data_IF_480879216436
#
_entry.id   IF_480879216436
#
_cell.length_a   1.000
_cell.length_b   1.000
_cell.length_c   1.000
_cell.angle_alpha   90.00
_cell.angle_beta   90.00
_cell.angle_gamma   90.00
#
_symmetry.space_group_name_H-M   'P 1'
#
loop_
_entity.id
_entity.type
_entity.pdbx_description
1 polymer ?
#
# COMPACT_ATOMS: atom_id res chain seq x y z
N UNK A 1 -41.15 9.19 3.73
CA UNK A 1 -42.35 8.98 2.84
C UNK A 1 -42.45 7.93 2.34
N UNK A 2 -43.86 7.31 2.57
CA UNK A 2 -44.55 5.67 2.59
C UNK A 2 -43.71 4.77 1.43
N UNK A 3 -43.39 5.51 0.26
CA UNK A 3 -42.23 4.97 -0.32
C UNK A 3 -41.41 4.04 0.06
N UNK A 4 -40.71 4.64 1.08
CA UNK A 4 -39.23 3.86 1.71
C UNK A 4 -39.44 2.53 2.64
N UNK A 5 -41.02 2.57 2.99
CA UNK A 5 -41.25 1.44 4.07
C UNK A 5 -41.85 -0.08 2.99
N UNK A 6 -41.88 0.15 1.70
CA UNK A 6 -41.84 -0.55 0.73
C UNK A 6 -41.14 -1.74 0.64
N UNK A 7 -41.15 -3.02 1.88
CA UNK A 7 -40.03 -4.25 1.51
C UNK A 7 -39.03 -4.08 0.35
N UNK A 8 -39.80 -3.91 -0.84
CA UNK A 8 -39.24 -4.51 -2.52
C UNK A 8 -38.29 -3.27 -3.16
N UNK A 9 -38.65 -2.19 -1.51
CA UNK A 9 -37.74 -0.82 -2.65
C UNK A 9 -36.65 -0.83 -1.68
N UNK A 10 -36.66 -1.07 -0.21
CA UNK A 10 -35.34 -1.43 1.10
C UNK A 10 -34.02 -2.36 -0.18
N UNK A 11 -34.46 -3.09 -0.49
CA UNK A 11 -33.16 -3.43 -1.76
C UNK A 11 -32.49 -2.40 -2.85
N UNK A 12 -32.91 -1.26 -3.27
CA UNK A 12 -33.11 -0.35 -4.52
C UNK A 12 -32.37 1.10 -3.91
N UNK A 13 -32.08 0.95 -2.62
CA UNK A 13 -31.42 1.80 -2.00
C UNK A 13 -29.84 1.50 -1.37
N UNK A 14 -29.45 2.16 -1.99
CA UNK A 14 -27.46 1.70 -1.88
C UNK A 14 -26.75 2.96 -1.11
N UNK A 15 -26.30 2.35 -0.14
CA UNK A 15 -25.56 3.61 0.70
C UNK A 15 -24.16 3.33 0.66
N UNK A 16 -23.51 4.88 0.56
CA UNK A 16 -22.46 4.32 -0.52
C UNK A 16 -21.76 5.60 0.52
N UNK A 17 -19.89 5.16 0.91
CA UNK A 17 -19.30 5.84 1.88
C UNK A 17 -17.78 6.46 1.67
N UNK A 18 -17.97 7.45 0.94
CA UNK A 18 -16.63 7.95 0.70
C UNK A 18 -14.83 7.76 1.68
N UNK A 19 -14.47 8.44 1.50
CA UNK A 19 -12.93 7.88 2.53
C UNK A 19 -13.21 8.66 3.91
N UNK A 20 -14.01 9.75 4.69
CA UNK A 20 -13.59 10.01 6.14
C UNK A 20 -14.32 8.84 7.03
N UNK A 21 -13.08 8.25 7.07
CA UNK A 21 -13.67 6.94 8.11
C UNK A 21 -14.70 7.10 9.21
N UNK A 22 -14.37 8.39 9.60
CA UNK A 22 -15.26 8.90 11.03
C UNK A 22 -16.72 8.59 10.48
N UNK A 23 -17.28 9.12 9.60
CA UNK A 23 -18.62 9.19 9.39
C UNK A 23 -19.52 8.03 9.38
N UNK A 24 -18.53 6.98 8.30
CA UNK A 24 -18.53 5.70 8.14
C UNK A 24 -19.43 4.99 9.42
N UNK A 25 -19.36 4.72 10.80
CA UNK A 25 -20.43 4.34 11.57
C UNK A 25 -21.51 4.66 11.43
N UNK A 26 -21.62 5.82 11.33
CA UNK A 26 -23.33 6.76 11.23
C UNK A 26 -23.72 5.92 9.85
N UNK A 27 -23.33 6.05 8.85
CA UNK A 27 -23.69 5.42 7.20
C UNK A 27 -24.07 3.93 7.58
N UNK A 28 -23.61 3.38 8.28
CA UNK A 28 -23.50 1.82 8.27
C UNK A 28 -24.77 1.81 9.49
N UNK A 29 -24.95 2.42 10.65
CA UNK A 29 -26.31 2.27 11.43
C UNK A 29 -27.67 2.80 10.48
N UNK A 30 -27.13 3.79 9.72
CA UNK A 30 -28.40 4.70 8.70
C UNK A 30 -28.74 3.40 8.32
N UNK A 31 -27.59 2.50 6.92
CA UNK A 31 -28.18 1.38 6.30
C UNK A 31 -28.73 0.08 7.14
N UNK A 32 -28.21 -0.14 8.13
CA UNK A 32 -28.91 -0.90 9.00
C UNK A 32 -30.51 -0.40 9.50
N UNK A 33 -30.90 0.51 9.80
CA UNK A 33 -31.75 1.10 10.28
C UNK A 33 -33.07 1.15 9.05
N UNK A 34 -32.50 1.53 8.08
CA UNK A 34 -33.23 1.27 6.89
C UNK A 34 -33.60 0.08 6.40
N UNK A 35 -32.58 -0.91 6.79
CA UNK A 35 -32.58 -1.87 6.45
C UNK A 35 -32.51 -2.69 5.01
N UNK A 36 -31.29 -2.09 4.57
CA UNK A 36 -31.16 -2.20 3.25
C UNK A 36 -29.54 -3.11 3.20
N UNK A 37 -29.63 -4.04 2.53
CA UNK A 37 -28.27 -5.26 2.70
C UNK A 37 -27.63 -4.59 1.71
N UNK A 38 -27.97 -3.49 0.73
CA UNK A 38 -26.52 -2.78 -0.10
C UNK A 38 -25.75 -1.79 0.69
N UNK A 39 -24.63 -1.63 0.44
CA UNK A 39 -23.78 -0.75 0.75
C UNK A 39 -22.52 -0.89 0.41
N UNK A 40 -22.08 -0.22 0.31
CA UNK A 40 -20.28 0.17 -0.54
C UNK A 40 -19.60 1.34 0.04
N UNK A 41 -18.19 1.11 0.28
CA UNK A 41 -17.27 2.39 0.10
C UNK A 41 -16.19 2.43 -0.57
N UNK A 42 -15.26 3.48 -1.22
CA UNK A 42 -14.42 3.65 -2.14
C UNK A 42 -13.48 2.78 -1.68
N UNK A 43 -12.78 2.54 -0.09
CA UNK A 43 -11.70 2.09 -0.23
C UNK A 43 -11.22 0.77 -0.24
N UNK A 44 -12.56 0.00 -1.09
CA UNK A 44 -12.09 -1.24 -1.79
C UNK A 44 -10.71 -1.21 -3.03
N UNK A 45 -11.65 -0.56 -4.04
CA UNK A 45 -10.67 -0.35 -5.70
C UNK A 45 -10.39 1.02 -5.95
N UNK A 46 -10.82 2.01 -5.29
CA UNK A 46 -10.24 3.29 -5.77
C UNK A 46 -9.47 3.70 -4.94
N UNK A 47 -9.09 2.97 -3.49
CA UNK A 47 -8.24 4.01 -2.63
C UNK A 47 -7.13 2.86 -2.31
N UNK A 48 -7.15 2.24 -1.52
CA UNK A 48 -5.51 1.52 -1.00
C UNK A 48 -5.64 0.51 -0.96
N UNK A 49 -6.93 -0.47 -1.98
CA UNK A 49 -6.44 -2.05 -1.97
C UNK A 49 -5.31 -2.39 -2.94
N UNK A 50 -5.21 -1.84 -4.20
CA UNK A 50 -3.46 -1.84 -4.25
C UNK A 50 -2.81 -1.88 -3.44
N UNK A 51 -2.13 -1.20 -2.70
CA UNK A 51 -1.30 -1.35 -1.90
C UNK A 51 -1.41 -2.09 -0.75
N UNK A 52 -2.21 -2.21 0.02
CA UNK A 52 -2.81 -3.30 1.02
C UNK A 52 -2.40 -4.55 0.43
N UNK A 53 -2.67 -4.93 -0.86
CA UNK A 53 -2.70 -6.56 -1.29
C UNK A 53 -1.38 -6.66 -1.54
N UNK A 54 -0.54 -5.38 -1.94
CA UNK A 54 1.31 -5.59 -2.27
C UNK A 54 1.96 -5.68 -0.72
N UNK A 55 1.63 -4.86 0.26
CA UNK A 55 1.70 -5.58 1.66
C UNK A 55 1.63 -6.56 2.12
N UNK A 56 0.43 -7.50 2.10
CA UNK A 56 0.33 -8.30 2.51
C UNK A 56 0.96 -9.50 1.99
N UNK A 57 0.96 -9.49 0.11
CA UNK A 57 1.89 -10.39 -0.53
C UNK A 57 3.16 -10.39 -0.27
N UNK A 58 3.96 -9.25 0.74
CA UNK A 58 5.12 -8.83 0.99
C UNK A 58 5.18 -10.07 2.03
N UNK A 59 4.44 -9.34 2.87
CA UNK A 59 4.93 -8.86 4.42
C UNK A 59 3.82 -10.41 5.30
N UNK A 60 2.29 -10.67 4.48
CA UNK A 60 1.54 -11.15 5.02
C UNK A 60 0.39 -10.07 5.95
N UNK A 61 0.83 -9.03 6.39
CA UNK A 61 -0.11 -7.87 6.85
C UNK A 61 -0.10 -6.38 6.32
N UNK A 62 -0.84 -5.50 6.42
CA UNK A 62 -0.35 -4.04 6.04
C UNK A 62 0.72 -3.55 6.62
N UNK A 63 1.27 -2.78 6.08
CA UNK A 63 2.72 -2.14 6.48
C UNK A 63 3.34 -0.73 5.47
N UNK A 64 2.36 0.34 5.81
CA UNK A 64 2.83 1.79 5.34
C UNK A 64 4.07 2.34 5.52
N UNK A 65 5.27 1.63 6.07
CA UNK A 65 6.40 2.30 6.88
C UNK A 65 5.97 2.98 8.13
N UNK A 66 6.88 3.94 8.35
CA UNK A 66 6.73 4.40 9.68
C UNK A 66 7.74 6.14 9.46
N UNK A 67 7.35 6.59 10.44
CA UNK A 67 8.12 7.70 10.71
C UNK A 67 10.10 8.02 10.88
N UNK A 68 10.81 8.48 10.42
CA UNK A 68 12.05 8.19 10.71
C UNK A 68 12.57 8.62 11.87
N UNK A 69 13.04 7.45 12.76
CA UNK A 69 13.09 7.43 14.26
C UNK A 69 15.22 8.06 14.69
N UNK A 70 15.64 8.12 15.83
CA UNK A 70 16.94 8.64 15.72
C UNK A 70 17.58 7.72 15.43
N UNK A 71 17.42 6.26 14.50
CA UNK A 71 18.24 5.13 14.72
C UNK A 71 18.02 4.72 12.93
N UNK A 72 17.27 5.73 12.39
CA UNK A 72 17.16 5.72 10.94
C UNK A 72 18.24 6.17 10.21
N UNK A 73 19.10 5.84 9.85
CA UNK A 73 20.18 6.27 8.72
C UNK A 73 19.93 6.75 7.16
N UNK A 74 19.15 5.80 6.67
CA UNK A 74 18.44 6.19 5.39
C UNK A 74 17.22 6.16 5.03
N UNK A 75 16.60 7.40 5.02
CA UNK A 75 14.67 7.26 4.67
C UNK A 75 14.22 7.40 3.09
N UNK A 76 13.50 6.25 3.15
CA UNK A 76 12.64 6.67 1.40
C UNK A 76 11.60 6.73 1.77
N UNK A 77 11.04 8.21 0.83
CA UNK A 77 9.68 8.56 0.44
C UNK A 77 9.23 7.95 -0.69
N UNK A 78 8.56 7.42 -0.89
CA UNK A 78 7.81 6.58 -2.02
C UNK A 78 6.40 7.55 -2.36
N UNK A 79 6.64 8.05 -3.48
CA UNK A 79 5.46 8.78 -3.95
C UNK A 79 3.90 9.32 -2.89
N UNK A 80 5.07 10.37 -1.93
CA UNK A 80 4.05 10.36 -0.65
C UNK A 80 4.75 11.90 -0.60
N UNK A 81 3.17 13.02 -0.63
CA UNK A 81 3.34 14.66 -0.54
C UNK A 81 3.43 14.52 1.60
N UNK A 82 4.73 13.90 2.11
CA UNK A 82 4.72 14.39 3.25
C UNK A 82 4.28 15.91 3.98
N UNK A 83 4.91 16.80 3.23
CA UNK A 83 4.59 17.96 3.96
C UNK A 83 3.20 18.52 3.95
N UNK A 84 2.34 17.64 3.52
CA UNK A 84 0.50 17.91 3.33
C UNK A 84 0.10 17.27 4.12
N UNK A 85 0.98 16.08 4.93
CA UNK A 85 0.07 15.27 5.86
C UNK A 85 -0.05 15.60 7.25
N UNK A 86 -1.26 15.63 7.78
CA UNK A 86 -1.16 16.28 8.96
C UNK A 86 -0.65 15.64 10.31
N UNK A 87 -0.01 14.58 9.91
CA UNK A 87 0.86 13.67 11.28
C UNK A 87 2.13 14.25 11.73
N UNK A 88 2.59 15.07 11.43
CA UNK A 88 3.99 15.47 12.10
C UNK A 88 4.40 14.86 11.08
N UNK A 89 4.72 14.09 9.86
CA UNK A 89 5.12 13.48 9.69
C UNK A 89 6.78 14.05 8.71
N UNK A 90 6.16 15.59 8.13
CA UNK A 90 7.37 16.52 7.53
C UNK A 90 8.19 16.88 8.93
N UNK A 91 7.79 17.53 9.90
CA UNK A 91 8.74 17.62 10.79
C UNK A 91 9.53 16.36 11.59
N UNK A 92 8.91 15.47 11.84
CA UNK A 92 9.98 14.30 11.90
C UNK A 92 11.32 13.85 10.70
N UNK A 93 10.60 14.08 9.63
CA UNK A 93 11.16 14.06 8.17
C UNK A 93 12.84 15.28 8.27
N UNK A 94 12.41 16.40 8.63
CA UNK A 94 13.47 17.37 8.74
C UNK A 94 14.31 17.22 9.86
N UNK A 95 13.33 16.67 11.20
CA UNK A 95 14.41 16.58 12.20
C UNK A 95 15.59 15.60 12.51
N UNK A 96 15.21 14.50 11.42
CA UNK A 96 15.88 12.92 10.69
C UNK A 96 16.88 13.71 9.69
N UNK A 97 16.73 14.29 8.66
CA UNK A 97 17.63 15.40 7.95
C UNK A 97 18.74 15.77 9.29
N UNK A 98 18.13 16.75 9.37
CA UNK A 98 19.11 18.07 10.36
C UNK A 98 19.87 16.99 11.37
N UNK A 99 19.71 15.37 11.45
CA UNK A 99 20.86 14.74 12.36
C UNK A 99 21.74 13.55 11.40
N UNK A 100 21.37 14.33 10.21
CA UNK A 100 21.81 13.54 9.22
C UNK A 100 21.72 12.33 8.36
N UNK A 101 20.47 12.07 8.98
CA UNK A 101 19.67 11.16 8.12
C UNK A 101 20.15 11.46 6.73
N UNK A 102 19.57 10.58 5.84
CA UNK A 102 19.75 10.85 3.76
C UNK A 102 18.36 10.41 3.46
N UNK A 103 18.20 11.34 2.72
CA UNK A 103 16.77 11.32 2.08
C UNK A 103 16.52 10.91 1.13
N UNK A 104 15.84 9.54 0.31
CA UNK A 104 15.77 9.07 -1.24
C UNK A 104 14.48 9.71 -1.20
N UNK A 105 13.74 10.71 -2.17
CA UNK A 105 12.47 10.48 -3.12
C UNK A 105 12.38 10.08 -4.22
N UNK A 106 11.16 9.37 -4.03
CA UNK A 106 10.56 8.83 -5.21
C UNK A 106 9.26 9.51 -5.58
N UNK A 107 9.52 10.87 -6.76
CA UNK A 107 7.88 11.10 -6.59
C UNK A 107 8.03 11.82 -7.89
N UNK A 108 7.41 12.02 -9.40
CA UNK A 108 7.04 12.35 -10.37
C UNK A 108 7.50 14.07 -10.51
N UNK A 109 7.00 14.70 -9.06
CA UNK A 109 7.05 15.76 -9.15
C UNK A 109 8.23 16.46 -8.18
N UNK A 110 9.07 17.64 -8.27
CA UNK A 110 9.83 17.42 -7.22
C UNK A 110 8.74 18.78 -6.16
N UNK A 111 8.33 17.72 -5.69
CA UNK A 111 7.93 18.24 -3.87
C UNK A 111 8.83 18.96 -2.96
N UNK A 112 8.42 19.65 -2.14
CA UNK A 112 9.18 20.23 -0.72
C UNK A 112 10.00 19.31 -0.26
N UNK A 113 9.80 17.67 -0.36
CA UNK A 113 10.52 16.60 0.22
C UNK A 113 11.66 16.40 -0.95
N UNK A 114 11.24 16.44 -2.12
CA UNK A 114 12.66 16.32 -3.22
C UNK A 114 13.29 17.54 -3.21
N UNK A 115 13.34 18.69 -2.78
CA UNK A 115 13.61 19.47 -2.68
C UNK A 115 15.27 19.55 -1.12
N UNK A 116 14.62 18.87 -0.41
CA UNK A 116 15.89 18.25 0.90
C UNK A 116 15.82 16.76 0.66
N UNK A 117 15.92 16.30 -0.18
CA UNK A 117 16.48 15.02 -0.73
C UNK A 117 17.63 14.72 -1.03
N UNK A 118 18.51 13.86 -0.34
CA UNK A 118 19.99 13.63 -1.36
C UNK A 118 19.81 13.23 -2.39
N UNK A 119 18.88 12.39 -2.95
CA UNK A 119 18.65 12.09 -4.37
C UNK A 119 16.93 12.10 -4.49
N UNK A 120 16.69 13.11 -5.68
CA UNK A 120 15.25 12.65 -5.72
C UNK A 120 15.55 11.87 -7.32
N UNK A 121 14.31 10.74 -7.33
CA UNK A 121 14.58 10.04 -8.64
C UNK A 121 13.09 10.27 -8.74
N UNK A 122 12.80 10.68 -10.13
CA UNK A 122 11.55 10.95 -10.62
C UNK A 122 11.11 9.92 -12.03
N UNK A 123 10.62 9.01 -11.70
CA UNK A 123 10.32 7.96 -12.63
C UNK A 123 8.71 8.72 -13.44
N UNK A 124 8.86 8.32 -14.37
CA UNK A 124 7.37 8.00 -15.10
C UNK A 124 6.81 7.34 -14.82
N UNK A 125 4.94 7.93 -14.70
CA UNK A 125 3.78 7.36 -14.09
C UNK A 125 3.57 5.83 -13.97
N UNK A 126 3.78 5.06 -13.12
CA UNK A 126 3.38 3.73 -13.71
C UNK A 126 4.50 2.69 -13.56
N UNK A 127 5.23 3.48 -13.45
CA UNK A 127 6.90 2.97 -14.08
C UNK A 127 7.81 2.63 -12.44
N UNK A 128 7.36 1.99 -11.76
CA UNK A 128 7.58 2.40 -10.52
C UNK A 128 8.02 0.92 -9.87
N UNK A 129 7.79 -0.12 -10.66
CA UNK A 129 8.01 -1.51 -10.30
C UNK A 129 9.25 -1.55 -10.97
N UNK A 130 9.66 -0.88 -12.25
CA UNK A 130 10.76 -1.05 -12.97
C UNK A 130 11.86 -0.66 -12.46
N UNK A 131 11.81 0.67 -11.85
CA UNK A 131 12.74 1.30 -10.64
C UNK A 131 13.09 0.78 -9.91
N UNK A 132 12.04 0.00 -8.73
CA UNK A 132 12.53 -0.83 -7.55
C UNK A 132 13.21 -1.78 -8.13
N UNK A 133 12.89 -2.78 -9.56
CA UNK A 133 13.74 -3.46 -10.22
C UNK A 133 15.10 -3.12 -10.06
N UNK A 134 15.28 -2.28 -10.90
CA UNK A 134 16.64 -1.38 -11.35
C UNK A 134 17.65 -1.48 -9.86
N UNK A 135 17.05 -0.61 -9.05
CA UNK A 135 17.64 -0.62 -7.27
C UNK A 135 17.95 -2.10 -7.35
N UNK A 136 17.17 -3.00 -6.96
CA UNK A 136 17.38 -4.11 -6.37
C UNK A 136 18.54 -4.55 -7.16
N UNK A 137 18.47 -4.65 -8.75
CA UNK A 137 19.51 -5.46 -9.16
C UNK A 137 20.97 -4.93 -8.69
N UNK A 138 21.12 -3.69 -8.33
CA UNK A 138 22.73 -2.80 -8.30
C UNK A 138 22.30 -3.67 -6.75
N UNK A 139 21.64 -3.53 -6.09
CA UNK A 139 22.41 -4.03 -4.77
C UNK A 139 22.61 -5.81 -4.16
N UNK A 140 21.93 -6.36 -5.35
CA UNK A 140 22.28 -7.39 -5.53
C UNK A 140 23.29 -7.88 -6.07
N UNK A 141 24.17 -7.16 -7.34
CA UNK A 141 25.36 -6.92 -8.35
C UNK A 141 26.09 -6.88 -7.42
N UNK A 142 26.27 -5.83 -6.56
CA UNK A 142 27.30 -5.22 -5.63
C UNK A 142 27.33 -5.62 -4.20
N UNK A 143 26.46 -7.05 -3.93
CA UNK A 143 26.58 -8.10 -2.78
C UNK A 143 26.45 -6.78 -1.63
N UNK A 144 25.49 -5.78 -1.83
CA UNK A 144 24.73 -4.80 -0.62
C UNK A 144 23.93 -5.84 0.04
N UNK A 145 23.15 -6.89 -0.13
CA UNK A 145 22.01 -7.53 0.25
C UNK A 145 22.45 -7.87 2.04
N UNK A 146 21.23 -7.93 2.52
CA UNK A 146 21.48 -8.98 4.30
C UNK A 146 21.05 -10.42 3.54
N UNK A 147 21.91 -11.14 3.15
CA UNK A 147 22.12 -12.71 2.43
C UNK A 147 21.47 -13.40 4.02
N UNK A 148 21.96 -13.30 5.04
CA UNK A 148 21.34 -13.79 6.29
C UNK A 148 19.63 -14.18 6.53
N UNK A 149 19.32 -12.70 6.55
CA UNK A 149 18.19 -12.24 6.65
C UNK A 149 17.85 -12.70 5.79
N UNK A 150 17.81 -13.09 4.19
CA UNK A 150 16.86 -13.05 2.91
C UNK A 150 16.55 -14.92 3.31
N UNK A 151 17.48 -15.51 3.30
CA UNK A 151 17.79 -17.09 3.55
C UNK A 151 16.81 -17.75 4.70
N UNK A 152 16.80 -16.87 5.82
CA UNK A 152 15.90 -16.77 7.04
C UNK A 152 14.62 -16.65 6.69
N UNK A 153 14.50 -15.53 6.22
CA UNK A 153 13.22 -14.75 6.19
C UNK A 153 12.42 -14.78 4.97
N UNK A 154 12.73 -15.08 4.04
CA UNK A 154 11.68 -15.06 2.40
C UNK A 154 11.76 -16.34 1.49
N UNK A 155 11.23 -16.30 0.57
CA UNK A 155 10.90 -17.18 -0.23
C UNK A 155 10.95 -16.79 -1.74
N UNK A 156 11.56 -17.00 -2.53
CA UNK A 156 11.96 -17.22 -3.79
C UNK A 156 12.62 -16.22 -4.62
N UNK A 157 13.86 -15.65 -3.25
CA UNK A 157 14.60 -14.59 -3.71
C UNK A 157 15.87 -15.10 -4.83
N UNK A 158 16.16 -16.62 -5.21
CA UNK A 158 16.58 -16.69 -6.63
C UNK A 158 16.11 -16.55 -7.63
N UNK A 159 14.65 -16.60 -7.93
CA UNK A 159 13.88 -16.42 -9.04
C UNK A 159 13.60 -15.08 -9.09
N UNK A 160 13.31 -14.48 -8.20
CA UNK A 160 13.60 -12.44 -8.27
C UNK A 160 14.79 -12.37 -8.61
N UNK A 161 15.95 -12.67 -8.05
CA UNK A 161 17.31 -12.13 -8.40
C UNK A 161 17.41 -12.09 -9.82
N UNK A 162 17.13 -13.75 -10.27
CA UNK A 162 17.16 -13.82 -11.92
C UNK A 162 16.09 -12.90 -12.70
N UNK A 163 15.34 -12.38 -12.11
CA UNK A 163 14.09 -11.57 -13.17
C UNK A 163 14.58 -10.01 -12.71
N UNK A 164 15.21 -9.83 -11.55
CA UNK A 164 15.49 -8.40 -12.03
C UNK A 164 16.95 -7.85 -12.61
N UNK A 165 17.60 -9.33 -12.91
CA UNK A 165 18.79 -9.23 -13.59
C UNK A 165 18.50 -8.56 -15.20
N UNK A 166 17.75 -8.17 -15.95
CA UNK A 166 17.62 -7.75 -17.05
C UNK A 166 17.14 -6.33 -16.37
N UNK A 167 16.81 -5.69 -15.51
CA UNK A 167 16.58 -4.02 -15.34
C UNK A 167 18.30 -3.81 -14.72
N UNK A 168 19.21 -3.32 -16.06
CA UNK A 168 20.41 -2.97 -16.31
C UNK A 168 19.83 -1.45 -15.75
N UNK A 169 21.31 -0.28 -15.34
CA UNK A 169 20.49 0.64 -15.05
C UNK A 169 20.09 1.44 -16.27
N UNK A 170 20.89 1.45 -17.29
CA UNK A 170 20.55 1.86 -18.49
C UNK A 170 18.95 1.38 -19.30
N UNK A 171 18.52 0.22 -19.21
CA UNK A 171 17.45 -0.46 -19.06
C UNK A 171 15.98 0.22 -18.21
N UNK A 172 16.52 0.34 -16.85
CA UNK A 172 15.70 1.10 -15.96
C UNK A 172 15.71 2.58 -16.46
N UNK A 173 16.56 3.47 -16.41
CA UNK A 173 16.81 4.78 -17.28
C UNK A 173 15.59 4.62 -18.90
N UNK A 174 15.73 3.61 -19.79
CA UNK A 174 15.03 3.52 -20.72
C UNK A 174 13.89 3.43 -20.67
N UNK A 175 13.40 2.46 -19.18
CA UNK A 175 11.65 2.74 -19.41
C UNK A 175 11.17 4.02 -18.39
N UNK A 176 12.38 4.30 -16.95
CA UNK A 176 11.55 4.92 -15.95
C UNK A 176 11.83 6.25 -16.39
N UNK A 177 13.00 6.70 -17.40
CA UNK A 177 13.33 8.46 -17.68
C UNK A 177 14.61 8.81 -16.46
N UNK A 178 14.43 7.95 -15.29
CA UNK A 178 15.29 7.90 -14.14
C UNK A 178 16.59 7.47 -14.84
N UNK A 179 18.05 8.84 -14.59
CA UNK A 179 19.04 8.62 -15.13
C UNK A 179 19.60 7.24 -14.23
N UNK A 180 20.33 6.62 -15.27
CA UNK A 180 21.19 5.45 -14.85
C UNK A 180 22.11 5.41 -13.75
N UNK A 181 23.08 6.36 -13.09
CA UNK A 181 23.71 7.06 -12.52
C UNK A 181 23.04 7.35 -10.98
N UNK A 182 22.13 7.74 -11.32
CA UNK A 182 21.28 8.02 -10.45
C UNK A 182 20.30 6.42 -9.31
N UNK A 183 20.08 6.02 -10.25
CA UNK A 183 19.67 4.33 -10.00
C UNK A 183 20.80 3.82 -8.91
N UNK A 184 21.64 3.97 -9.31
CA UNK A 184 23.33 3.34 -8.84
C UNK A 184 23.19 4.09 -7.36
N UNK A 185 23.30 5.31 -7.69
CA UNK A 185 23.60 6.04 -6.41
C UNK A 185 22.24 6.18 -5.55
N UNK A 186 21.23 5.79 -5.88
CA UNK A 186 19.79 5.55 -4.27
C UNK A 186 20.36 3.87 -3.95
N UNK A 187 20.83 3.08 -5.09
CA UNK A 187 20.99 1.88 -4.11
C UNK A 187 22.18 1.75 -3.43
N UNK A 188 23.26 2.29 -3.81
CA UNK A 188 24.55 2.46 -2.63
C UNK A 188 24.03 3.18 -1.43
N UNK A 189 23.57 4.52 -1.57
CA UNK A 189 22.66 5.18 -0.95
C UNK A 189 21.91 4.53 0.76
N UNK A 190 20.74 3.70 -0.46
CA UNK A 190 20.05 2.80 0.35
C UNK A 190 20.54 2.13 1.49
N UNK A 191 21.80 1.49 1.06
CA UNK A 191 22.55 0.12 1.39
C UNK A 191 23.37 0.93 3.23
N UNK A 192 23.41 2.23 2.57
CA UNK A 192 24.23 2.58 4.38
C UNK A 192 22.84 2.77 5.29
N UNK A 193 21.90 2.10 5.34
CA UNK A 193 21.21 2.24 6.38
C UNK A 193 21.65 1.88 7.91
N UNK A 194 20.68 1.25 8.69
CA UNK A 194 19.31 1.02 8.83
C UNK A 194 18.08 2.19 8.31
N UNK A 195 17.17 1.61 7.44
CA UNK A 195 16.65 2.29 6.43
C UNK A 195 15.23 1.65 6.68
N UNK A 196 14.22 2.75 6.68
CA UNK A 196 12.67 3.29 6.69
C UNK A 196 12.24 3.77 5.51
N UNK A 197 10.95 3.50 5.61
CA UNK A 197 10.22 4.17 4.66
C UNK A 197 8.68 4.89 4.73
N UNK A 198 8.07 6.02 4.56
CA UNK A 198 6.87 6.12 3.98
C UNK A 198 6.13 6.18 2.48
N UNK A 199 5.19 5.46 2.54
CA UNK A 199 4.43 5.27 1.01
C UNK A 199 3.46 6.09 1.55
N UNK A 200 2.19 6.86 0.30
CA UNK A 200 1.15 7.20 0.19
C UNK A 200 1.11 5.91 -0.94
N UNK A 201 -0.68 5.28 -0.96
CA UNK A 201 -1.38 4.27 -1.31
C UNK A 201 -1.62 4.82 -2.87
N UNK A 202 -1.79 5.99 -2.64
CA UNK A 202 -3.07 6.42 -4.14
C UNK A 202 -2.34 6.27 -5.37
N UNK A 203 -0.99 7.18 -4.82
CA UNK A 203 -0.25 7.11 -6.32
C UNK A 203 0.61 6.08 -6.80
N UNK A 204 1.18 5.15 -6.09
CA UNK A 204 1.31 4.00 -6.46
C UNK A 204 0.17 3.06 -7.33
N UNK A 205 -0.82 3.08 -6.51
CA UNK A 205 -1.89 2.25 -6.74
C UNK A 205 -3.18 2.44 -7.69
N UNK A 206 -3.17 3.51 -7.94
CA UNK A 206 -4.30 4.17 -9.36
C UNK A 206 -3.48 4.06 -10.68
N UNK A 207 -2.81 2.98 -10.70
CA UNK A 207 -2.86 2.86 -11.93
C UNK A 207 -2.69 1.14 -12.21
N UNK A 208 -2.95 0.23 -13.54
CA UNK A 208 -2.94 -0.89 -14.08
C UNK A 208 -2.03 -1.57 -13.23
N UNK A 209 -0.90 -1.08 -12.53
CA UNK A 209 0.18 -1.75 -12.48
C UNK A 209 0.47 -1.83 -10.93
N UNK A 210 -0.64 -1.42 -10.11
CA UNK A 210 -0.07 -0.18 -9.12
C UNK A 210 -0.20 -1.70 -8.25
N UNK A 211 -0.28 -2.82 -7.80
CA UNK A 211 0.36 -3.72 -6.86
C UNK A 211 1.51 -4.39 -7.33
N UNK A 212 2.54 -4.24 -8.40
CA UNK A 212 3.03 -4.63 -8.36
C UNK A 212 4.34 -3.59 -8.68
N UNK A 213 3.79 -2.10 -8.94
CA UNK A 213 4.63 -0.91 -8.33
C UNK A 213 4.85 -1.09 -6.58
N UNK A 214 4.00 -0.78 -6.21
CA UNK A 214 4.19 -0.99 -4.67
C UNK A 214 5.32 -2.65 -3.98
N UNK A 215 4.74 -3.36 -4.60
CA UNK A 215 5.40 -4.79 -4.22
C UNK A 215 6.82 -3.72 -4.35
N UNK A 216 7.29 -4.28 -5.71
CA UNK A 216 8.53 -3.72 -6.24
C UNK A 216 9.57 -2.57 -5.09
N UNK A 217 8.71 -1.54 -4.74
CA UNK A 217 9.70 -0.72 -3.95
C UNK A 217 8.97 -1.29 -2.39
N UNK A 218 8.51 -2.31 -1.90
CA UNK A 218 8.57 -2.87 -0.71
C UNK A 218 9.22 -4.34 -0.23
N UNK A 219 9.96 -4.76 -1.22
CA UNK A 219 11.05 -5.26 -1.60
C UNK A 219 12.81 -4.92 -0.72
N UNK A 220 12.63 -3.68 -1.33
CA UNK A 220 13.69 -3.04 -1.28
C UNK A 220 14.45 -3.37 0.28
N UNK A 221 13.34 -2.62 1.24
CA UNK A 221 13.76 -2.72 2.83
C UNK A 221 14.10 -4.51 3.33
N UNK A 222 13.20 -5.65 2.56
CA UNK A 222 13.55 -6.76 2.72
C UNK A 222 14.85 -7.08 2.50
N UNK A 223 15.37 -6.83 1.37
CA UNK A 223 16.61 -7.28 0.79
C UNK A 223 17.71 -6.89 1.47
N UNK A 224 17.14 -5.88 2.23
CA UNK A 224 18.18 -5.32 2.91
C UNK A 224 18.16 -5.80 4.38
N UNK A 225 16.51 -6.62 4.81
CA UNK A 225 16.70 -6.88 6.16
C UNK A 225 16.46 -5.99 7.30
N UNK A 226 16.07 -4.36 7.35
CA UNK A 226 15.37 -3.56 7.14
C UNK A 226 14.20 -3.60 7.85
N UNK A 227 13.65 -5.03 8.39
CA UNK A 227 11.99 -5.39 8.74
C UNK A 227 12.68 -5.56 10.70
N UNK A 228 11.72 -4.67 11.02
CA UNK A 228 11.66 -5.28 12.74
C UNK A 228 12.78 -4.68 13.25
N UNK A 229 13.66 -3.83 12.65
CA UNK A 229 14.70 -3.60 13.45
C UNK A 229 15.15 -2.08 14.00
N UNK A 230 15.69 -1.50 15.22
CA UNK A 230 15.67 0.11 15.30
C UNK A 230 16.52 1.14 14.22
N UNK A 231 15.87 1.41 13.70
CA UNK A 231 15.91 2.39 12.77
C UNK A 231 15.56 2.49 11.24
N UNK A 232 14.77 0.51 11.46
CA UNK A 232 14.44 0.20 10.01
C UNK A 232 12.87 0.11 10.02
N UNK A 233 12.10 -0.48 9.42
CA UNK A 233 10.70 -0.55 9.12
C UNK A 233 10.17 -1.71 10.49
N UNK A 234 9.28 -1.09 11.29
CA UNK A 234 8.51 -2.33 12.31
C UNK A 234 7.33 -2.61 11.79
N UNK A 235 7.11 -3.72 12.06
CA UNK A 235 5.57 -4.42 12.39
C UNK A 235 5.15 -3.81 13.15
N UNK A 236 3.69 -2.91 13.12
CA UNK A 236 3.36 -2.18 14.15
C UNK A 236 2.55 -3.16 14.38
N UNK A 237 2.13 -3.76 15.70
CA UNK A 237 0.77 -4.52 16.30
C UNK A 237 -0.25 -3.17 16.35
N UNK A 238 -1.35 -3.48 16.12
CA UNK A 238 -2.48 -2.42 16.37
C UNK A 238 -2.78 -1.89 16.92
N UNK A 239 -2.96 -1.21 18.13
CA UNK A 239 -3.86 -1.11 19.72
C UNK A 239 -4.65 -1.44 19.60
N UNK A 240 -4.15 -2.50 21.13
CA UNK A 240 -5.46 -3.59 21.97
C UNK A 240 -6.69 -3.07 22.11
N UNK A 241 -7.53 -3.17 21.34
CA UNK A 241 -8.93 -2.53 22.04
C UNK A 241 -9.64 -1.32 20.93
N UNK A 242 -8.97 -1.27 19.84
CA UNK A 242 -9.22 0.39 19.20
C UNK A 242 -9.56 -0.51 17.87
N UNK A 243 -10.61 -1.49 17.45
CA UNK A 243 -10.29 -1.85 15.97
C UNK A 243 -12.03 -1.03 15.75
N UNK A 244 -12.44 -0.63 14.26
CA UNK A 244 -13.96 -0.67 14.17
C UNK A 244 -15.21 -1.45 14.37
N UNK A 245 -14.48 -2.72 14.36
CA UNK A 245 -14.95 -4.29 14.65
C UNK A 245 -15.02 -3.88 16.46
N UNK A 246 -14.87 -3.56 17.15
CA UNK A 246 -15.31 -3.29 18.59
C UNK A 246 -16.61 -2.53 18.54
N UNK A 247 -17.08 -1.01 17.37
CA UNK A 247 -17.78 -0.31 17.90
C UNK A 247 -18.88 -1.21 17.07
N UNK A 248 -19.20 -2.64 16.84
CA UNK A 248 -19.83 -3.38 15.86
C UNK A 248 -20.99 -3.09 15.17
N UNK A 249 -19.72 -2.24 14.22
CA UNK A 249 -20.87 -1.14 13.37
C UNK A 249 -20.76 -1.41 11.77
N UNK A 250 -19.66 -2.35 11.43
CA UNK A 250 -19.90 -3.11 10.34
C UNK A 250 -20.47 -4.58 10.35
N UNK A 251 -21.83 -4.21 9.16
CA UNK A 251 -22.67 -5.68 9.02
C UNK A 251 -21.61 -6.91 9.13
N UNK A 252 -21.15 -7.02 8.11
CA UNK A 252 -19.89 -8.17 8.84
C UNK A 252 -18.90 -8.38 10.03
N UNK A 253 -19.32 -7.79 11.30
CA UNK A 253 -18.87 -7.98 12.51
C UNK A 253 -19.98 -8.10 13.67
N UNK A 254 -21.53 -8.02 13.04
CA UNK A 254 -22.62 -8.00 13.58
C UNK A 254 -22.98 -9.67 14.02
N UNK A 255 -22.85 -10.38 12.60
CA UNK A 255 -22.55 -11.59 12.72
C UNK A 255 -21.58 -12.24 11.88
N UNK A 256 -20.13 -12.39 12.28
CA UNK A 256 -19.14 -12.90 11.61
C UNK A 256 -19.29 -14.47 10.84
N UNK A 257 -20.28 -14.96 11.48
CA UNK A 257 -20.25 -16.08 10.91
C UNK A 257 -21.11 -16.26 10.13
N UNK A 258 -22.26 -15.55 10.06
CA UNK A 258 -22.77 -15.97 8.74
C UNK A 258 -22.02 -14.96 7.55
N UNK A 259 -21.52 -14.31 8.03
CA UNK A 259 -20.69 -12.86 7.13
C UNK A 259 -19.99 -14.18 6.29
N UNK A 260 -18.95 -14.98 6.74
CA UNK A 260 -17.88 -15.51 6.39
C UNK A 260 -18.47 -16.95 6.44
N UNK A 261 -19.75 -17.52 6.08
CA UNK A 261 -20.01 -18.57 5.70
C UNK A 261 -19.95 -18.72 3.89
N UNK A 262 -19.75 -20.17 4.06
CA UNK A 262 -19.89 -20.95 2.43
C UNK A 262 -20.95 -20.05 1.43
N UNK A 263 -21.95 -20.00 1.97
CA UNK A 263 -22.74 -19.67 1.19
C UNK A 263 -23.09 -17.92 0.56
N UNK A 264 -22.45 -17.15 1.79
CA UNK A 264 -22.30 -16.08 1.43
C UNK A 264 -21.02 -15.48 0.67
N UNK A 265 -20.06 -15.76 1.39
CA UNK A 265 -18.63 -16.07 0.18
C UNK A 265 -19.09 -16.42 -1.25
N UNK A 266 -20.05 -17.28 -1.38
CA UNK A 266 -20.23 -17.64 -2.86
C UNK A 266 -21.09 -17.20 -3.50
N UNK A 267 -22.00 -16.13 -2.84
CA UNK A 267 -22.59 -15.09 -3.62
C UNK A 267 -21.92 -13.57 -4.04
N UNK A 268 -20.81 -13.50 -3.42
CA UNK A 268 -20.05 -12.13 -3.49
C UNK A 268 -20.11 -11.88 -5.43
N UNK A 269 -19.68 -10.53 -5.52
CA UNK A 269 -20.02 -10.54 -6.99
C UNK A 269 -18.58 -10.63 -6.97
N UNK A 270 -17.55 -10.85 -8.24
CA UNK A 270 -16.95 -10.99 -8.89
C UNK A 270 -15.90 -11.38 -8.31
N UNK A 271 -16.33 -12.91 -7.54
CA UNK A 271 -15.30 -13.74 -6.58
C UNK A 271 -14.47 -14.68 -8.15
N UNK A 272 -15.07 -14.99 -9.03
CA UNK A 272 -14.70 -15.67 -9.91
C UNK A 272 -13.35 -14.97 -10.83
N UNK A 273 -13.86 -13.71 -10.63
CA UNK A 273 -12.80 -12.71 -11.42
C UNK A 273 -11.68 -12.36 -11.30
N UNK A 274 -11.98 -11.95 -9.48
CA UNK A 274 -11.13 -11.33 -8.72
C UNK A 274 -10.81 -12.13 -7.18
N UNK A 275 -10.51 -13.49 -7.36
CA UNK A 275 -10.01 -14.37 -6.49
C UNK A 275 -9.58 -13.87 -5.12
N UNK A 276 -8.08 -13.23 -5.74
CA UNK A 276 -6.81 -12.71 -4.68
C UNK A 276 -7.40 -12.17 -3.98
N UNK A 277 -8.64 -10.63 -4.29
CA UNK A 277 -8.86 -9.91 -3.84
C UNK A 277 -9.62 -10.04 -2.59
N UNK A 278 -10.88 -11.10 -2.99
CA UNK A 278 -11.66 -12.07 -2.26
C UNK A 278 -11.10 -12.47 -0.77
N UNK A 279 -10.03 -13.39 -1.07
CA UNK A 279 -9.17 -13.89 -0.03
C UNK A 279 -8.34 -13.30 0.54
N UNK A 280 -7.72 -12.07 -0.17
CA UNK A 280 -7.16 -11.34 0.78
C UNK A 280 -7.15 -10.25 1.68
N UNK A 281 -8.39 -9.21 0.67
CA UNK A 281 -9.46 -8.59 1.51
C UNK A 281 -10.39 -8.44 2.17
N UNK A 282 -11.18 -9.55 1.38
CA UNK A 282 -12.53 -9.77 2.14
C UNK A 282 -13.35 -9.17 1.89
N UNK A 283 -13.11 -8.32 0.70
CA UNK A 283 -14.26 -7.44 -0.26
C UNK A 283 -14.57 -7.59 -1.72
N UNK A 284 -15.60 -6.83 -2.14
CA UNK A 284 -16.04 -7.18 -3.35
C UNK A 284 -15.36 -5.65 -4.02
N UNK A 285 -15.34 -5.92 -5.16
CA UNK A 285 -14.65 -4.59 -6.40
C UNK A 285 -15.65 -3.39 -6.29
N UNK A 286 -15.80 -2.36 -6.31
CA UNK A 286 -16.68 -1.41 -6.76
C UNK A 286 -16.76 -1.06 -8.24
N UNK A 287 -15.93 -1.55 -8.60
CA UNK A 287 -15.51 -1.01 -9.93
C UNK A 287 -16.18 -2.07 -11.09
N UNK A 288 -16.95 -2.95 -10.80
CA UNK A 288 -18.20 -3.63 -11.60
C UNK A 288 -19.52 -2.95 -11.32
N UNK A 289 -20.22 -2.67 -10.60
CA UNK A 289 -20.55 -1.91 -9.90
C UNK A 289 -21.78 -1.33 -10.60
N UNK A 290 -21.08 -0.55 -12.06
CA UNK A 290 -22.39 -0.01 -12.80
C UNK A 290 -22.97 -1.09 -14.07
N UNK A 291 -22.41 -2.25 -13.89
CA UNK A 291 -22.57 -3.24 -15.04
C UNK A 291 -23.39 -4.45 -14.16
N UNK A 292 -23.12 -4.24 -12.52
CA UNK A 292 -24.39 -4.72 -11.83
C UNK A 292 -25.53 -4.59 -11.63
N UNK A 293 -25.50 -3.38 -11.25
CA UNK A 293 -26.84 -2.34 -11.57
C UNK A 293 -27.65 -2.26 -12.62
N UNK A 294 -26.81 -2.93 -13.73
CA UNK A 294 -27.49 -2.91 -15.12
C UNK A 294 -28.57 -4.03 -15.23
N UNK A 295 -27.30 -5.19 -15.13
CA UNK A 295 -27.71 -6.69 -15.14
C UNK A 295 -28.98 -7.23 -14.20
N UNK A 296 -29.26 -6.53 -12.87
CA UNK A 296 -30.16 -7.12 -12.08
C UNK A 296 -29.33 -7.67 -10.95
#
# INVERSE_FOLDING_TARGET
>A
SSAASDVYKRQSVMFYAGDPKEPRPSIYRLARYFDSPTWATESSAACRSGCMMAEQLNFGQPNNGSTPTKDTKVYMIMATNVWAQPLGWWEAIKAAKARGCKIITVDTRRTKAAEIADIHLAPAIGTDAALAAGVARVLIKENLINRPFIDQWTHGFEEYAKYVDQFTPEKTQEITGVPADKVVAAARLWAQGPGSFTLTTQSLSHNSNGVNNTRGLLLLPILMGYIDIPGGVPFGQPPKGLSMAAFGLHPAMADKKWWNSPEVKARRLDREELPLWHDLQDQTSPNNLPEWVRDG
#
